data_IF_452455912680
#
_entry.id   IF_452455912680
#
_cell.length_a   1.000
_cell.length_b   1.000
_cell.length_c   1.000
_cell.angle_alpha   90.00
_cell.angle_beta   90.00
_cell.angle_gamma   90.00
#
_symmetry.space_group_name_H-M   'P 1'
#
loop_
_entity.id
_entity.type
_entity.pdbx_description
1 polymer ?
#
# COMPACT_ATOMS: atom_id res chain seq x y z
N UNK A 1 6.79 -25.71 10.04
CA UNK A 1 6.67 -24.25 10.86
C UNK A 1 6.07 -23.04 9.76
N UNK A 2 4.26 -22.71 10.50
CA UNK A 2 3.36 -22.19 9.50
C UNK A 2 4.39 -20.47 9.99
N UNK A 3 4.75 -20.01 9.38
CA UNK A 3 4.67 -18.23 9.71
C UNK A 3 3.06 -17.94 9.64
N UNK A 4 2.69 -17.64 10.79
CA UNK A 4 1.99 -16.57 10.57
C UNK A 4 1.97 -15.38 10.69
N UNK A 5 1.67 -15.18 9.85
CA UNK A 5 2.01 -13.45 8.83
C UNK A 5 1.77 -12.99 9.60
N UNK A 6 1.55 -12.30 11.06
CA UNK A 6 1.24 -11.08 11.48
C UNK A 6 0.77 -10.09 10.48
N UNK A 7 -0.39 -9.42 9.98
CA UNK A 7 -0.88 -8.71 9.36
C UNK A 7 -0.14 -7.41 10.25
N UNK A 8 0.58 -7.07 10.29
CA UNK A 8 1.27 -6.10 11.25
C UNK A 8 -0.64 -4.69 10.44
N UNK A 9 -1.09 -3.93 11.69
CA UNK A 9 -1.64 -3.16 11.46
C UNK A 9 -0.64 -1.93 10.85
N UNK A 10 0.40 -1.77 10.77
CA UNK A 10 1.44 -0.67 10.38
C UNK A 10 1.08 -0.91 8.43
N UNK A 11 1.57 -2.60 7.90
CA UNK A 11 1.38 -2.65 6.50
C UNK A 11 0.02 -2.41 6.00
N UNK A 12 -1.34 -2.74 6.71
CA UNK A 12 -2.74 -1.99 6.00
C UNK A 12 -2.65 -0.65 5.69
N UNK A 13 -2.14 0.29 7.43
CA UNK A 13 -2.72 0.95 6.52
C UNK A 13 -1.90 1.83 6.00
N UNK A 14 -0.35 1.53 5.84
CA UNK A 14 0.58 1.87 4.34
C UNK A 14 -0.17 1.59 3.14
N UNK A 15 -0.74 0.38 2.95
CA UNK A 15 -1.46 0.27 1.71
C UNK A 15 -2.82 0.82 1.44
N UNK A 16 -3.29 1.06 2.68
CA UNK A 16 -4.16 2.03 2.31
C UNK A 16 -4.10 3.36 2.23
N UNK A 17 -2.79 4.05 2.38
CA UNK A 17 -2.46 5.78 1.58
C UNK A 17 -1.63 5.36 0.57
N UNK A 18 -0.92 4.14 0.53
CA UNK A 18 -0.70 3.94 -1.09
C UNK A 18 -2.24 4.09 -1.85
N UNK A 19 -3.18 3.49 -2.03
CA UNK A 19 -4.49 3.24 -2.44
C UNK A 19 -4.93 4.49 -3.00
N UNK A 20 -5.02 5.57 -1.59
CA UNK A 20 -5.72 6.60 -1.62
C UNK A 20 -4.94 7.65 -2.03
N UNK A 21 -3.65 7.72 -2.19
CA UNK A 21 -2.72 8.56 -3.01
C UNK A 21 -2.77 8.15 -4.66
N UNK A 22 -2.51 7.00 -4.89
CA UNK A 22 -2.79 6.38 -6.38
C UNK A 22 -3.95 6.52 -6.74
N UNK A 23 -4.80 7.06 -6.26
CA UNK A 23 -6.62 7.40 -6.89
C UNK A 23 -6.62 8.74 -6.99
N UNK A 24 -5.86 9.42 -6.13
CA UNK A 24 -5.88 10.94 -6.39
C UNK A 24 -5.06 11.48 -7.10
N UNK A 25 -4.20 10.55 -7.69
CA UNK A 25 -2.90 10.84 -8.56
C UNK A 25 -3.87 10.52 -9.93
N UNK A 26 -4.28 9.30 -10.20
CA UNK A 26 -5.38 8.40 -11.55
C UNK A 26 -6.48 9.79 -11.75
N UNK A 27 -6.81 10.17 -10.40
CA UNK A 27 -8.21 11.30 -10.58
C UNK A 27 -7.49 12.56 -11.05
N UNK A 28 -6.42 12.96 -11.23
CA UNK A 28 -5.91 14.14 -11.42
C UNK A 28 -5.16 13.48 -12.95
N UNK A 29 -4.95 12.49 -13.12
CA UNK A 29 -4.38 11.57 -14.58
C UNK A 29 -3.00 12.63 -14.42
N UNK A 30 -2.17 12.71 -13.39
CA UNK A 30 -0.95 12.45 -12.86
C UNK A 30 -0.01 11.40 -13.83
N UNK A 31 1.70 11.34 -13.74
CA UNK A 31 2.12 10.03 -14.47
C UNK A 31 2.15 9.67 -13.13
N UNK A 32 2.61 8.18 -13.08
CA UNK A 32 2.19 6.75 -12.49
C UNK A 32 3.74 7.08 -11.18
N UNK A 33 3.12 6.93 -10.02
CA UNK A 33 4.24 7.28 -9.11
C UNK A 33 5.43 6.68 -9.16
N UNK A 34 6.48 7.75 -9.06
CA UNK A 34 7.87 5.89 -7.96
C UNK A 34 7.49 6.21 -6.77
N UNK A 35 8.02 4.79 -5.99
CA UNK A 35 7.76 4.22 -4.97
C UNK A 35 8.78 5.48 -3.78
N UNK A 36 9.63 5.96 -4.25
CA UNK A 36 10.38 7.29 -3.73
C UNK A 36 9.01 8.24 -3.71
N UNK A 37 8.64 8.63 -4.47
CA UNK A 37 7.59 9.41 -5.07
C UNK A 37 6.38 9.34 -3.92
N UNK A 38 5.78 8.11 -3.47
CA UNK A 38 4.82 7.71 -2.59
C UNK A 38 5.19 7.95 -1.66
N UNK A 39 6.77 7.50 -1.01
CA UNK A 39 7.52 7.35 0.53
C UNK A 39 7.42 8.89 0.96
N UNK A 40 7.58 10.42 -0.41
CA UNK A 40 7.48 11.16 0.23
C UNK A 40 5.78 11.42 -0.01
N UNK A 41 5.00 11.21 -0.19
CA UNK A 41 3.29 11.80 0.04
C UNK A 41 3.21 11.25 0.96
N UNK A 42 3.17 9.92 1.42
CA UNK A 42 2.61 9.18 2.50
C UNK A 42 3.38 9.47 3.79
N UNK A 43 4.87 9.81 3.50
CA UNK A 43 5.66 10.37 5.11
C UNK A 43 5.96 9.22 5.62
N UNK A 44 6.59 8.15 5.01
CA UNK A 44 7.21 6.88 5.17
C UNK A 44 8.25 6.20 4.10
N UNK A 45 9.52 5.63 4.68
CA UNK A 45 10.04 5.51 4.46
C UNK A 45 10.09 4.35 2.92
N UNK A 46 10.43 4.38 2.02
CA UNK A 46 10.49 3.56 0.74
C UNK A 46 10.71 2.12 1.16
N UNK A 47 11.35 1.56 2.10
CA UNK A 47 11.32 0.39 2.76
C UNK A 47 10.11 -0.39 3.25
N UNK A 48 9.28 0.26 4.00
CA UNK A 48 8.06 0.40 4.49
C UNK A 48 7.45 0.18 3.62
N UNK A 49 7.07 1.09 2.36
CA UNK A 49 6.48 0.67 1.30
C UNK A 49 6.13 -0.85 0.55
N UNK A 50 7.49 -1.22 0.47
CA UNK A 50 7.39 -2.37 -0.11
C UNK A 50 7.81 -3.18 0.69
N UNK A 51 7.93 -3.60 1.94
CA UNK A 51 7.25 -4.46 2.86
C UNK A 51 6.01 -4.24 3.04
N UNK A 52 4.83 -3.57 2.78
CA UNK A 52 3.65 -3.33 2.96
C UNK A 52 3.20 -3.93 1.70
N UNK A 53 3.51 -3.45 0.85
CA UNK A 53 2.84 -4.57 -0.88
C UNK A 53 3.84 -5.83 -0.94
N UNK A 54 4.46 -5.77 0.10
CA UNK A 54 5.43 -8.13 0.15
C UNK A 54 4.41 -8.34 0.89
N UNK A 55 3.97 -7.77 2.17
CA UNK A 55 3.51 -8.44 3.19
C UNK A 55 1.98 -8.04 3.53
N UNK A 56 1.83 -6.86 3.25
CA UNK A 56 0.19 -6.33 3.49
C UNK A 56 -0.17 -7.20 2.63
N UNK A 57 -1.63 -7.90 3.31
CA UNK A 57 -2.65 -8.13 2.35
C UNK A 57 -4.19 -7.30 2.60
N UNK A 58 -4.04 -6.66 1.38
CA UNK A 58 -5.81 -5.88 1.44
C UNK A 58 -6.43 -6.94 1.26
N UNK A 59 -6.93 -7.22 2.34
CA UNK A 59 -8.19 -8.32 2.33
C UNK A 59 -9.20 -7.79 1.19
N UNK A 60 -9.15 -8.79 0.14
CA UNK A 60 -9.73 -9.12 -1.20
C UNK A 60 -11.36 -8.83 -0.63
N UNK A 61 -12.04 -8.28 -0.47
CA UNK A 61 -13.80 -8.25 -0.16
C UNK A 61 -13.65 -9.01 -1.73
N UNK A 62 -14.00 -10.58 -1.00
CA UNK A 62 -14.19 -11.34 -2.31
C UNK A 62 -16.05 -10.90 -2.84
N UNK A 63 -15.91 -10.13 -3.60
CA UNK A 63 -17.03 -10.33 -4.25
C UNK A 63 -17.08 -10.55 -5.58
N UNK A 64 -16.92 -12.08 -5.22
CA UNK A 64 -17.76 -13.14 -6.37
C UNK A 64 -19.01 -13.50 -5.77
N UNK A 65 -20.32 -12.54 -5.76
CA UNK A 65 -21.28 -13.20 -6.13
C UNK A 65 -21.80 -13.73 -7.66
#
# INVERSE_FOLDING_TARGET
MREQFYQSPVHQSVLHLVTEALKELTAARAPSPTIRQLAQLIGCSEETILESLEFGRQESIGLVQ
#
